data_IF_798241816403
#
_entry.id   IF_798241816403
#
_cell.length_a   1.000
_cell.length_b   1.000
_cell.length_c   1.000
_cell.angle_alpha   90.00
_cell.angle_beta   90.00
_cell.angle_gamma   90.00
#
_symmetry.space_group_name_H-M   'P 1'
#
loop_
_entity.id
_entity.type
_entity.pdbx_description
1 polymer ?
#
# COMPACT_ATOMS: atom_id res chain seq x y z
N UNK A 1 9.81 -23.38 -21.87
CA UNK A 1 10.04 -22.19 -22.40
C UNK A 1 9.76 -23.34 -24.21
N UNK A 2 8.59 -22.85 -24.63
CA UNK A 2 8.12 -21.46 -24.78
C UNK A 2 6.30 -21.95 -24.81
N UNK A 3 4.96 -21.39 -25.02
CA UNK A 3 3.84 -21.41 -25.15
C UNK A 3 3.19 -20.73 -26.45
N UNK A 4 2.66 -21.82 -26.74
CA UNK A 4 2.06 -21.38 -28.63
C UNK A 4 0.79 -20.45 -27.60
N UNK A 5 0.46 -19.56 -28.16
CA UNK A 5 -1.20 -19.04 -28.44
C UNK A 5 -1.33 -18.07 -29.86
N UNK A 6 -1.78 -18.52 -31.06
CA UNK A 6 -2.84 -18.68 -31.61
C UNK A 6 -3.17 -17.63 -32.29
N UNK A 7 -3.16 -17.57 -33.48
CA UNK A 7 -3.65 -16.61 -34.98
C UNK A 7 -5.47 -16.99 -34.38
N UNK A 8 -6.51 -15.80 -34.85
CA UNK A 8 -7.52 -16.04 -35.05
C UNK A 8 -7.63 -15.85 -36.47
N UNK A 9 -8.51 -16.35 -37.30
CA UNK A 9 -8.83 -16.28 -38.79
C UNK A 9 -9.91 -15.83 -39.24
N UNK A 10 -10.18 -15.08 -40.39
CA UNK A 10 -11.12 -14.96 -41.67
C UNK A 10 -11.21 -13.78 -42.18
N UNK A 11 -11.25 -13.43 -43.27
CA UNK A 11 -11.55 -12.40 -44.44
C UNK A 11 -13.03 -11.52 -44.67
N UNK A 12 -12.76 -10.66 -45.87
CA UNK A 12 -13.49 -10.45 -47.04
C UNK A 12 -12.53 -9.74 -48.18
N UNK A 13 -13.35 -9.80 -49.11
CA UNK A 13 -12.39 -10.29 -50.29
C UNK A 13 -12.61 -8.72 -51.27
N UNK A 14 -11.56 -8.39 -52.45
CA UNK A 14 -11.75 -7.45 -53.53
C UNK A 14 -10.40 -7.60 -54.34
N UNK A 15 -10.94 -8.44 -55.52
CA UNK A 15 -10.33 -8.37 -56.99
C UNK A 15 -8.73 -8.08 -57.10
N UNK A 16 -8.65 -9.24 -57.37
CA UNK A 16 -7.14 -9.47 -58.39
C UNK A 16 -7.58 -8.71 -59.99
N UNK A 17 -6.86 -7.68 -60.21
CA UNK A 17 -6.41 -7.74 -61.80
C UNK A 17 -5.10 -7.15 -62.26
N UNK A 18 -5.23 -8.80 -62.93
CA UNK A 18 -3.73 -8.70 -63.78
C UNK A 18 -3.42 -8.48 -65.00
N UNK A 19 -2.04 -7.57 -65.01
CA UNK A 19 -1.88 -7.01 -66.19
C UNK A 19 -0.28 -7.56 -66.69
N UNK A 20 -0.51 -8.21 -68.28
CA UNK A 20 0.15 -8.98 -69.10
C UNK A 20 1.86 -8.30 -68.67
N UNK A 21 2.45 -9.44 -69.61
CA UNK A 21 4.13 -9.21 -70.27
C UNK A 21 4.40 -8.11 -70.44
N UNK A 22 5.84 -7.56 -70.18
CA UNK A 22 6.75 -7.00 -71.24
C UNK A 22 6.67 -7.34 -72.22
N UNK A 23 6.38 -6.17 -73.45
CA UNK A 23 6.90 -6.48 -74.67
C UNK A 23 8.12 -5.38 -75.38
N UNK A 24 8.69 -5.44 -75.92
CA UNK A 24 9.70 -4.78 -76.34
C UNK A 24 9.48 -3.09 -77.25
N UNK A 25 11.13 -2.56 -76.66
CA UNK A 25 10.77 -1.01 -77.50
C UNK A 25 10.53 -0.66 -78.24
N UNK A 26 10.22 0.72 -78.80
CA UNK A 26 10.34 1.10 -80.19
C UNK A 26 10.70 2.54 -79.80
N UNK A 27 11.62 2.77 -80.09
CA UNK A 27 12.62 4.22 -79.74
C UNK A 27 11.96 4.53 -81.28
N UNK A 28 11.16 5.90 -80.63
CA UNK A 28 10.81 6.74 -81.74
C UNK A 28 10.91 8.24 -81.01
N UNK A 29 12.08 8.56 -81.10
CA UNK A 29 11.83 10.03 -80.71
C UNK A 29 11.59 11.05 -82.28
N UNK A 30 10.48 12.13 -82.36
CA UNK A 30 10.55 13.67 -82.69
C UNK A 30 11.34 14.00 -82.11
N UNK A 31 12.25 14.87 -82.81
CA UNK A 31 13.52 16.21 -82.54
C UNK A 31 12.65 16.91 -82.19
N UNK A 32 13.06 17.56 -80.55
CA UNK A 32 12.96 19.04 -80.53
C UNK A 32 12.09 19.69 -80.79
N UNK A 33 11.56 20.05 -79.95
CA UNK A 33 11.02 21.43 -79.39
C UNK A 33 10.86 21.57 -77.73
N UNK A 34 12.30 22.02 -77.45
CA UNK A 34 12.75 22.52 -75.97
C UNK A 34 11.73 23.51 -75.56
N UNK A 35 10.41 23.47 -75.67
CA UNK A 35 9.41 24.51 -75.46
C UNK A 35 10.23 24.71 -73.63
N UNK A 36 10.80 25.77 -73.19
CA UNK A 36 10.81 26.33 -72.02
C UNK A 36 9.41 26.08 -71.68
N UNK A 37 9.21 24.98 -70.22
CA UNK A 37 8.12 24.79 -69.55
C UNK A 37 8.72 25.99 -67.94
N UNK A 38 8.54 26.90 -68.02
CA UNK A 38 8.13 27.78 -67.27
C UNK A 38 7.79 27.10 -66.07
N UNK A 39 7.98 25.75 -65.41
CA UNK A 39 7.29 25.65 -64.28
C UNK A 39 7.16 26.74 -63.19
N UNK A 40 6.11 26.85 -63.14
CA UNK A 40 5.79 28.11 -61.68
C UNK A 40 6.43 26.89 -60.48
N UNK A 41 7.82 27.54 -59.79
CA UNK A 41 8.11 27.25 -59.08
C UNK A 41 7.52 27.48 -57.81
N UNK A 42 6.66 26.73 -57.05
CA UNK A 42 5.42 26.85 -56.52
C UNK A 42 6.83 27.94 -54.97
N UNK A 43 6.62 29.07 -54.48
CA UNK A 43 7.60 29.09 -53.85
C UNK A 43 8.02 28.39 -52.81
N UNK A 44 9.11 27.59 -52.13
CA UNK A 44 9.07 26.74 -50.98
C UNK A 44 9.36 27.58 -49.87
N UNK A 45 8.25 27.22 -48.82
CA UNK A 45 7.89 27.87 -47.67
C UNK A 45 9.40 28.40 -47.31
N UNK A 46 10.28 29.46 -46.97
CA UNK A 46 11.25 29.77 -46.50
C UNK A 46 10.98 29.17 -45.09
N UNK A 47 11.72 28.48 -44.36
CA UNK A 47 11.94 27.91 -43.08
C UNK A 47 12.83 29.05 -42.49
N UNK A 48 12.35 29.70 -41.62
CA UNK A 48 12.76 30.70 -40.72
C UNK A 48 13.89 29.84 -39.66
N UNK A 49 14.96 30.06 -39.39
CA UNK A 49 15.31 29.64 -38.38
C UNK A 49 14.96 30.74 -37.39
N UNK A 50 14.78 30.25 -35.80
CA UNK A 50 14.24 30.83 -34.60
C UNK A 50 15.55 31.80 -34.18
N UNK A 51 15.18 33.05 -33.92
CA UNK A 51 15.63 33.59 -33.48
C UNK A 51 16.54 33.32 -32.17
N UNK A 52 17.54 33.91 -32.13
CA UNK A 52 18.13 33.70 -30.55
C UNK A 52 17.06 34.36 -29.41
N UNK A 53 16.33 35.62 -29.67
CA UNK A 53 15.73 35.94 -27.96
C UNK A 53 14.51 34.99 -28.33
N UNK A 54 13.99 33.99 -29.23
CA UNK A 54 12.87 33.47 -29.03
C UNK A 54 13.26 32.13 -28.44
N UNK A 55 14.62 31.65 -28.96
CA UNK A 55 15.50 30.30 -28.22
C UNK A 55 15.38 30.98 -26.72
N UNK A 56 15.55 31.84 -26.33
CA UNK A 56 15.93 32.21 -24.98
C UNK A 56 14.77 32.23 -24.02
N UNK A 57 13.57 32.89 -24.31
CA UNK A 57 12.08 32.96 -23.73
C UNK A 57 11.75 31.75 -24.05
N UNK A 58 11.72 30.47 -24.58
CA UNK A 58 11.28 29.08 -24.60
C UNK A 58 12.06 28.30 -23.55
N UNK A 59 13.55 28.89 -23.70
CA UNK A 59 14.54 28.07 -22.66
C UNK A 59 14.42 28.46 -21.03
N UNK A 60 13.64 30.01 -21.39
CA UNK A 60 12.90 29.80 -19.68
C UNK A 60 12.01 29.37 -19.05
N UNK A 61 11.05 29.53 -20.33
CA UNK A 61 9.85 29.29 -19.44
C UNK A 61 10.51 27.87 -19.46
N UNK A 62 10.71 26.66 -20.34
CA UNK A 62 10.85 25.64 -20.56
C UNK A 62 11.88 25.22 -18.91
N UNK A 63 12.49 25.63 -18.41
CA UNK A 63 13.19 26.04 -17.44
C UNK A 63 12.55 26.26 -16.10
N UNK A 64 11.58 26.92 -15.84
CA UNK A 64 10.31 27.39 -15.16
C UNK A 64 9.56 25.83 -15.07
N UNK A 65 9.12 25.35 -15.84
CA UNK A 65 8.18 24.39 -15.85
C UNK A 65 8.98 23.01 -15.70
N UNK A 66 9.85 22.64 -16.11
CA UNK A 66 10.88 21.24 -15.66
C UNK A 66 11.04 21.62 -14.45
N UNK A 67 11.48 22.55 -13.84
CA UNK A 67 11.64 23.27 -11.90
C UNK A 67 10.38 22.81 -11.22
N UNK A 68 9.04 23.44 -11.55
CA UNK A 68 8.19 22.66 -11.08
C UNK A 68 7.76 21.50 -11.19
N UNK A 69 7.85 20.59 -12.30
CA UNK A 69 7.54 19.37 -12.32
C UNK A 69 8.70 18.67 -11.59
N UNK A 70 10.20 18.87 -11.79
CA UNK A 70 10.50 18.20 -10.70
C UNK A 70 10.13 18.53 -9.10
N UNK A 71 9.86 19.76 -8.76
CA UNK A 71 9.57 19.86 -7.15
C UNK A 71 8.38 19.19 -7.14
N UNK A 72 7.31 19.26 -8.02
CA UNK A 72 6.05 18.06 -8.21
C UNK A 72 6.13 16.71 -7.66
N UNK A 73 7.23 16.21 -8.75
CA UNK A 73 7.30 15.06 -8.26
C UNK A 73 8.19 14.41 -7.34
N UNK A 74 9.09 15.29 -6.68
CA UNK A 74 9.76 15.13 -5.46
C UNK A 74 8.71 14.89 -3.91
N UNK A 75 8.08 15.79 -4.08
CA UNK A 75 6.98 16.18 -3.36
C UNK A 75 5.99 15.22 -3.32
N UNK A 76 5.57 14.35 -4.32
CA UNK A 76 4.75 12.98 -4.62
C UNK A 76 5.42 11.91 -3.82
N UNK A 77 6.32 12.04 -4.55
CA UNK A 77 7.41 10.48 -4.11
C UNK A 77 7.50 10.66 -2.73
N UNK A 78 7.83 11.77 -1.88
CA UNK A 78 8.20 11.77 -0.48
C UNK A 78 6.39 11.44 0.35
N UNK A 79 5.28 11.89 0.18
CA UNK A 79 3.89 11.63 0.19
C UNK A 79 4.04 9.64 0.04
N UNK A 80 4.01 9.41 -0.71
CA UNK A 80 3.97 8.34 -1.06
C UNK A 80 4.90 7.12 -0.36
N UNK A 81 5.60 7.71 -0.15
CA UNK A 81 7.04 7.20 0.96
C UNK A 81 6.32 6.92 2.28
N UNK A 82 5.90 8.70 2.69
CA UNK A 82 5.08 8.05 4.17
C UNK A 82 3.97 7.52 3.95
N UNK A 83 2.78 7.48 3.20
CA UNK A 83 1.53 6.69 2.89
C UNK A 83 1.47 5.41 2.59
N UNK A 84 3.10 4.59 2.18
CA UNK A 84 3.19 3.29 1.90
C UNK A 84 3.99 2.73 2.97
N UNK A 85 4.65 3.59 3.67
CA UNK A 85 4.12 3.11 5.21
C UNK A 85 3.31 2.80 6.33
N UNK A 86 2.14 4.10 6.46
CA UNK A 86 1.11 4.27 7.39
C UNK A 86 0.33 2.84 6.77
N UNK A 87 0.37 2.75 5.48
CA UNK A 87 -0.38 1.57 4.97
C UNK A 87 0.24 0.16 5.56
N UNK A 88 1.22 -0.03 5.95
CA UNK A 88 2.19 -1.11 6.45
C UNK A 88 1.59 -1.65 8.27
N UNK A 89 1.83 -0.60 8.80
CA UNK A 89 1.79 -0.01 9.97
C UNK A 89 0.30 -0.60 10.57
N UNK A 90 -0.68 -0.23 9.69
CA UNK A 90 -2.15 0.21 9.83
C UNK A 90 -2.43 -1.42 9.64
N UNK A 91 -2.02 -1.98 8.39
CA UNK A 91 -2.33 -3.69 8.07
C UNK A 91 -1.94 -4.22 9.52
N UNK A 92 -0.85 -4.05 9.67
CA UNK A 92 -0.40 -5.13 11.00
C UNK A 92 -0.83 -4.88 12.39
N UNK A 93 -1.21 -3.57 12.32
CA UNK A 93 -1.98 -3.12 13.62
C UNK A 93 -3.54 -4.14 12.71
N UNK A 94 -3.92 -4.15 12.21
CA UNK A 94 -5.33 -4.78 12.00
C UNK A 94 -5.06 -5.71 12.13
N UNK A 95 -4.36 -6.80 11.67
CA UNK A 95 -3.69 -8.37 11.31
C UNK A 95 -3.47 -8.61 12.87
N UNK A 96 -2.96 -7.67 13.85
CA UNK A 96 -2.60 -8.03 15.07
C UNK A 96 -3.71 -7.92 15.94
N UNK A 97 -4.90 -7.28 15.72
CA UNK A 97 -5.81 -6.95 16.66
C UNK A 97 -7.21 -8.28 16.26
N UNK A 98 -7.05 -8.52 14.85
CA UNK A 98 -7.68 -10.05 14.82
C UNK A 98 -7.35 -11.18 15.37
N UNK A 99 -5.82 -11.16 15.50
CA UNK A 99 -5.35 -12.10 16.34
C UNK A 99 -5.43 -12.53 17.84
N UNK A 100 -4.92 -11.12 18.58
CA UNK A 100 -5.55 -11.17 19.60
C UNK A 100 -6.72 -10.80 20.10
N UNK A 101 -7.83 -10.85 19.14
CA UNK A 101 -9.12 -10.44 19.65
C UNK A 101 -10.00 -12.41 19.07
N UNK A 102 -9.31 -12.54 18.48
CA UNK A 102 -10.02 -14.52 18.20
C UNK A 102 -9.06 -14.90 19.47
N UNK A 103 -7.85 -14.74 19.37
CA UNK A 103 -7.40 -15.74 21.02
C UNK A 103 -8.14 -15.38 22.11
N UNK A 104 -8.01 -14.08 22.69
CA UNK A 104 -8.59 -13.86 23.83
C UNK A 104 -10.34 -14.25 23.55
N UNK A 105 -10.60 -14.34 22.82
CA UNK A 105 -12.16 -15.13 22.81
C UNK A 105 -12.45 -16.31 22.38
N UNK A 106 -11.30 -17.43 22.72
CA UNK A 106 -10.82 -18.52 23.00
C UNK A 106 -10.32 -19.19 24.10
N UNK A 107 -9.97 -18.43 25.01
CA UNK A 107 -9.14 -18.42 26.14
C UNK A 107 -10.45 -18.85 27.55
N UNK A 108 -9.96 -19.54 28.26
CA UNK A 108 -10.71 -19.97 29.51
C UNK A 108 -11.08 -18.73 30.69
N UNK A 109 -9.75 -18.23 30.59
CA UNK A 109 -9.52 -17.17 31.88
C UNK A 109 -7.75 -16.69 31.80
N UNK A 110 -8.34 -15.94 32.70
CA UNK A 110 -7.03 -14.80 33.14
C UNK A 110 -6.40 -15.74 33.64
N UNK A 111 -4.90 -16.04 33.92
CA UNK A 111 -4.11 -16.75 34.70
C UNK A 111 -3.55 -15.55 35.68
N UNK A 112 -2.18 -14.41 34.71
CA UNK A 112 -1.82 -13.35 35.05
C UNK A 112 -2.37 -11.81 34.73
N UNK A 113 -2.22 -10.95 35.07
CA UNK A 113 -2.63 -9.65 34.77
C UNK A 113 -1.98 -8.65 35.70
N UNK A 114 -0.98 -7.76 34.10
CA UNK A 114 0.07 -6.97 34.59
C UNK A 114 -0.35 -5.90 33.32
N UNK A 115 0.26 -4.36 33.14
CA UNK A 115 -0.22 -3.26 32.11
C UNK A 115 0.86 -3.97 30.79
N UNK A 116 2.11 -4.65 31.37
CA UNK A 116 2.79 -4.83 30.03
C UNK A 116 2.80 -6.18 29.44
N UNK A 117 1.82 -7.23 30.39
CA UNK A 117 2.08 -8.74 30.17
C UNK A 117 0.66 -9.57 30.61
N UNK A 118 0.15 -10.05 30.11
CA UNK A 118 -1.42 -10.74 30.02
C UNK A 118 -0.98 -12.07 29.97
N UNK A 119 -1.41 -13.21 30.64
CA UNK A 119 -1.11 -14.38 30.89
C UNK A 119 -2.76 -15.09 30.69
N UNK A 120 -2.90 -15.77 29.70
CA UNK A 120 -4.49 -16.57 29.73
C UNK A 120 -4.13 -18.28 29.82
N UNK A 121 -5.08 -18.85 30.06
CA UNK A 121 -4.90 -20.06 29.84
C UNK A 121 -6.29 -20.49 28.48
N UNK A 122 -5.50 -20.46 27.78
CA UNK A 122 -6.42 -21.18 26.21
C UNK A 122 -7.49 -23.01 26.72
N UNK A 123 -8.32 -22.78 25.96
CA UNK A 123 -9.43 -23.60 26.22
C UNK A 123 -8.68 -25.30 26.19
N UNK A 124 -7.74 -24.95 25.14
CA UNK A 124 -6.94 -26.56 25.07
C UNK A 124 -5.95 -26.80 26.50
N UNK A 125 -5.72 -25.71 27.15
CA UNK A 125 -4.47 -25.89 28.72
C UNK A 125 -3.53 -25.69 28.45
N UNK A 126 -3.49 -24.71 27.69
CA UNK A 126 -1.94 -24.20 27.34
C UNK A 126 -1.88 -22.88 27.38
N UNK A 127 -0.60 -22.08 27.97
CA UNK A 127 -0.90 -20.73 28.73
C UNK A 127 -0.24 -20.02 27.01
N UNK A 128 -1.09 -19.13 26.93
CA UNK A 128 -1.46 -18.14 25.74
C UNK A 128 -0.68 -16.21 26.61
N UNK A 129 0.41 -16.33 26.30
CA UNK A 129 0.97 -15.37 26.75
C UNK A 129 1.38 -14.03 25.75
N UNK A 130 0.32 -12.57 25.85
CA UNK A 130 0.94 -11.52 25.28
C UNK A 130 2.21 -10.61 26.43
N UNK A 131 3.18 -10.44 25.58
CA UNK A 131 4.24 -9.58 26.60
C UNK A 131 4.69 -8.65 25.40
N UNK A 132 4.24 -7.10 26.13
CA UNK A 132 4.84 -6.40 24.94
C UNK A 132 6.55 -5.61 26.14
N UNK A 133 7.20 -5.79 25.14
CA UNK A 133 8.73 -4.79 25.60
C UNK A 133 9.04 -3.64 24.88
N UNK A 134 9.51 -2.91 25.76
CA UNK A 134 9.57 -1.11 25.57
C UNK A 134 10.50 -1.00 24.96
N UNK A 135 11.62 -1.52 25.85
CA UNK A 135 13.02 -1.63 24.89
C UNK A 135 13.26 -2.09 23.70
N UNK A 136 12.69 -3.12 23.24
CA UNK A 136 12.67 -3.31 21.94
C UNK A 136 11.20 -2.56 20.77
N UNK A 137 10.61 -2.31 21.39
CA UNK A 137 8.61 -1.34 21.14
C UNK A 137 8.15 -2.48 20.15
N UNK A 138 8.20 -3.86 20.65
CA UNK A 138 7.85 -5.11 20.24
C UNK A 138 6.62 -5.55 21.23
N UNK A 139 5.21 -6.11 20.20
CA UNK A 139 4.36 -6.68 21.32
C UNK A 139 4.71 -8.49 20.60
N UNK A 140 4.54 -9.32 21.35
CA UNK A 140 5.00 -11.08 20.85
C UNK A 140 3.80 -11.31 21.77
N UNK A 141 3.36 -12.30 21.34
CA UNK A 141 2.47 -13.79 21.25
C UNK A 141 3.18 -14.97 21.56
N UNK A 142 2.80 -15.63 22.76
CA UNK A 142 3.78 -16.90 23.11
C UNK A 142 2.27 -17.86 23.17
N UNK A 143 2.44 -18.93 23.06
CA UNK A 143 1.59 -20.06 22.85
C UNK A 143 2.16 -21.16 23.29
N UNK A 144 2.81 -21.76 24.66
CA UNK A 144 3.43 -22.68 24.14
C UNK A 144 4.56 -21.93 23.82
N UNK A 145 5.62 -23.15 22.91
CA UNK A 145 6.78 -23.04 22.34
C UNK A 145 6.87 -21.91 20.89
N UNK A 146 5.95 -21.52 20.77
CA UNK A 146 5.70 -20.85 19.60
C UNK A 146 5.96 -19.44 20.09
N UNK A 147 6.54 -18.57 19.34
CA UNK A 147 6.71 -17.52 19.60
C UNK A 147 6.74 -16.71 18.40
N UNK A 148 5.62 -15.53 18.23
CA UNK A 148 5.48 -14.69 17.20
C UNK A 148 5.06 -13.07 17.83
N UNK A 149 6.04 -12.34 17.12
CA UNK A 149 5.58 -11.08 17.20
C UNK A 149 4.54 -10.45 16.06
N UNK A 150 3.63 -9.93 16.95
CA UNK A 150 2.47 -9.36 16.07
C UNK A 150 2.74 -7.92 15.67
N UNK A 151 3.31 -7.02 16.89
CA UNK A 151 3.43 -5.89 16.60
C UNK A 151 4.83 -5.40 16.70
N UNK A 152 5.22 -4.57 15.80
CA UNK A 152 6.93 -3.76 15.71
C UNK A 152 6.63 -1.96 16.12
N UNK A 153 7.08 -1.59 16.21
CA UNK A 153 7.50 0.09 16.49
C UNK A 153 6.44 0.81 17.21
N UNK A 154 6.24 -0.22 18.35
CA UNK A 154 4.97 0.77 18.89
C UNK A 154 5.78 1.11 20.29
N UNK A 155 5.33 2.14 20.57
CA UNK A 155 5.72 3.47 21.88
C UNK A 155 5.19 3.26 22.50
N UNK A 156 4.44 3.31 22.54
CA UNK A 156 3.18 2.86 24.41
C UNK A 156 2.02 1.54 23.44
N UNK A 157 2.07 0.71 24.45
CA UNK A 157 0.72 -0.31 24.97
C UNK A 157 0.68 -0.53 26.34
N UNK A 158 -0.95 -0.38 26.63
CA UNK A 158 -1.37 -0.86 27.84
C UNK A 158 -2.61 -1.72 27.50
N UNK A 159 -2.52 -2.72 28.63
CA UNK A 159 -3.89 -3.92 28.90
C UNK A 159 -4.54 -3.09 29.90
N UNK A 160 -5.47 -3.19 29.98
CA UNK A 160 -6.58 -2.91 30.64
C UNK A 160 -7.66 -4.16 31.43
N UNK A 161 -7.92 -5.08 32.33
CA UNK A 161 -8.71 -5.82 32.98
C UNK A 161 -10.21 -4.81 33.46
N UNK A 162 -11.13 -5.85 33.12
CA UNK A 162 -12.18 -5.20 33.50
C UNK A 162 -13.38 -6.39 33.90
N UNK A 163 -14.05 -6.56 34.66
CA UNK A 163 -15.16 -6.97 35.45
C UNK A 163 -16.39 -7.04 34.27
N UNK A 164 -17.08 -8.08 34.63
CA UNK A 164 -18.68 -8.07 33.77
C UNK A 164 -19.69 -7.15 34.13
N UNK A 165 -19.37 -6.89 35.20
CA UNK A 165 -20.45 -5.72 36.07
C UNK A 165 -20.21 -4.54 35.31
N UNK A 166 -21.19 -3.56 35.31
CA UNK A 166 -21.33 -2.35 34.84
C UNK A 166 -20.79 -1.29 35.61
N UNK A 167 -20.13 -0.31 35.51
CA UNK A 167 -20.15 0.97 36.55
C UNK A 167 -21.66 1.44 37.16
N UNK A 168 -22.32 1.74 38.23
CA UNK A 168 -23.37 2.02 38.27
C UNK A 168 -23.53 3.33 38.05
N UNK A 169 -24.73 3.41 36.96
CA UNK A 169 -25.32 4.81 36.22
C UNK A 169 -24.76 4.93 35.37
N UNK A 170 -23.78 4.05 34.77
CA UNK A 170 -23.82 3.76 33.15
C UNK A 170 -23.04 2.74 32.54
N UNK A 171 -23.25 2.77 31.13
CA UNK A 171 -23.28 1.58 30.63
C UNK A 171 -21.16 0.95 30.36
N UNK A 172 -20.47 1.62 31.31
CA UNK A 172 -19.05 1.07 31.14
C UNK A 172 -19.01 -0.21 32.16
N UNK A 173 -17.66 -1.14 32.04
CA UNK A 173 -17.44 -1.97 32.66
C UNK A 173 -16.77 -1.37 33.84
N UNK A 174 -16.60 -2.26 34.95
CA UNK A 174 -15.77 -1.65 36.25
C UNK A 174 -14.66 -2.51 36.15
N UNK A 175 -13.17 -1.35 36.23
CA UNK A 175 -11.92 -1.96 36.12
C UNK A 175 -11.44 -3.21 36.81
N UNK A 176 -10.71 -3.73 37.11
CA UNK A 176 -10.24 -5.04 38.18
C UNK A 176 -9.13 -5.11 37.84
N UNK A 177 -8.40 -5.63 39.09
CA UNK A 177 -7.04 -6.24 38.72
C UNK A 177 -6.92 -7.48 39.10
N UNK A 178 -8.23 -8.36 39.51
CA UNK A 178 -8.15 -9.60 40.31
C UNK A 178 -8.46 -9.94 38.91
N UNK A 179 -7.75 -11.39 38.81
CA UNK A 179 -7.80 -12.36 37.61
C UNK A 179 -8.69 -13.35 37.55
N UNK A 180 -9.38 -13.10 38.80
CA UNK A 180 -10.48 -14.39 39.40
C UNK A 180 -12.12 -13.78 38.41
N UNK A 181 -12.08 -11.97 38.94
CA UNK A 181 -13.30 -11.29 38.26
C UNK A 181 -12.79 -11.25 37.06
N UNK A 182 -12.02 -11.07 35.92
CA UNK A 182 -11.52 -10.43 34.73
C UNK A 182 -12.35 -10.88 33.36
N UNK A 183 -13.13 -10.09 32.93
CA UNK A 183 -13.79 -10.95 31.78
C UNK A 183 -13.72 -10.56 30.79
N UNK A 184 -13.37 -8.76 30.66
CA UNK A 184 -12.92 -8.35 29.50
C UNK A 184 -11.41 -7.81 29.63
N UNK A 185 -10.63 -7.88 28.58
CA UNK A 185 -9.34 -7.00 28.55
C UNK A 185 -9.95 -5.88 27.07
N UNK A 186 -9.38 -5.10 27.52
CA UNK A 186 -9.14 -3.95 26.51
C UNK A 186 -7.70 -3.64 26.22
N UNK A 187 -7.30 -3.80 25.02
CA UNK A 187 -5.87 -3.53 24.74
C UNK A 187 -5.60 -1.85 23.77
N UNK A 188 -4.74 -1.34 23.95
CA UNK A 188 -4.54 0.38 23.59
C UNK A 188 -3.11 0.28 23.19
N UNK A 189 -3.04 0.37 21.99
CA UNK A 189 -2.01 0.54 21.26
C UNK A 189 -1.55 1.87 20.01
N UNK A 190 -0.31 2.19 20.87
CA UNK A 190 1.09 3.47 19.37
C UNK A 190 1.84 3.15 18.47
N UNK A 191 1.70 3.07 17.54
CA UNK A 191 2.71 2.67 17.38
C UNK A 191 3.28 4.15 15.86
N UNK A 192 4.88 3.97 16.09
CA UNK A 192 5.15 5.30 15.23
C UNK A 192 6.34 4.87 14.33
N UNK A 193 7.03 4.84 12.91
CA UNK A 193 7.87 4.40 12.38
C UNK A 193 8.22 6.32 12.30
N UNK A 194 9.63 6.31 11.82
CA UNK A 194 10.46 7.36 11.64
C UNK A 194 11.17 7.49 9.81
N UNK A 195 10.67 8.41 9.11
CA UNK A 195 11.12 8.56 8.04
C UNK A 195 12.22 9.74 7.55
N UNK A 196 13.78 9.17 7.01
CA UNK A 196 14.50 9.78 6.68
C UNK A 196 15.51 10.82 7.94
N UNK A 197 15.27 9.79 9.27
CA UNK A 197 16.22 10.43 10.45
C UNK A 197 15.42 11.46 10.97
N UNK A 198 14.53 12.04 10.08
CA UNK A 198 13.31 13.33 11.12
C UNK A 198 12.05 12.05 11.37
N UNK A 199 11.79 12.87 12.38
CA UNK A 199 10.30 11.95 13.27
C UNK A 199 9.01 12.44 12.37
N UNK A 200 9.12 11.31 11.06
CA UNK A 200 7.35 11.69 10.23
C UNK A 200 7.05 10.82 11.16
N UNK A 201 6.07 11.52 11.77
CA UNK A 201 5.32 10.79 12.67
C UNK A 201 3.78 10.21 12.05
N UNK A 202 3.81 8.51 11.54
CA UNK A 202 3.06 8.08 10.95
C UNK A 202 2.74 7.48 11.86
N UNK A 203 1.53 7.87 12.63
CA UNK A 203 0.71 7.25 14.21
C UNK A 203 -0.07 6.24 13.49
N UNK A 204 -0.51 5.29 14.03
CA UNK A 204 -1.35 4.08 14.21
C UNK A 204 -1.77 3.96 15.42
N UNK A 205 -3.06 4.76 16.21
CA UNK A 205 -4.20 4.36 17.34
C UNK A 205 -5.08 3.63 16.74
N UNK A 206 -4.86 1.77 17.91
CA UNK A 206 -6.01 1.21 17.83
C UNK A 206 -6.61 0.63 19.32
N UNK A 207 -7.53 0.50 19.81
CA UNK A 207 -7.77 0.39 20.59
C UNK A 207 -9.23 -0.69 20.72
N UNK A 208 -8.92 -1.86 21.24
CA UNK A 208 -9.81 -3.10 21.26
C UNK A 208 -10.47 -3.87 22.99
N UNK A 209 -11.45 -3.49 22.74
CA UNK A 209 -12.36 -3.86 24.24
C UNK A 209 -12.58 -5.22 23.73
N UNK A 210 -12.37 -6.58 23.95
CA UNK A 210 -12.45 -7.64 23.78
C UNK A 210 -12.93 -8.91 24.84
N UNK A 211 -13.96 -9.23 24.95
CA UNK A 211 -14.53 -9.67 26.22
C UNK A 211 -14.40 -11.60 25.87
N UNK A 212 -14.08 -12.29 26.84
CA UNK A 212 -13.36 -13.53 27.36
C UNK A 212 -14.93 -14.61 27.21
N UNK A 213 -15.52 -15.41 25.89
CA UNK A 213 -16.36 -16.10 26.05
C UNK A 213 -16.82 -17.28 26.93
N UNK A 214 -15.79 -17.72 27.38
CA UNK A 214 -15.95 -19.12 28.25
C UNK A 214 -16.10 -18.28 29.87
N UNK A 215 -16.96 -19.13 30.40
CA UNK A 215 -17.37 -18.69 31.82
C UNK A 215 -16.67 -19.59 32.73
N UNK A 216 -16.09 -19.06 33.59
CA UNK A 216 -15.07 -19.96 34.82
C UNK A 216 -16.07 -20.30 35.73
N UNK A 217 -16.97 -21.89 35.97
CA UNK A 217 -17.34 -21.95 36.46
C UNK A 217 -17.25 -21.80 37.96
N UNK A 218 -17.23 -21.40 38.83
CA UNK A 218 -16.87 -20.83 40.03
C UNK A 218 -16.85 -21.74 41.02
N UNK A 219 -15.33 -22.33 40.99
CA UNK A 219 -14.78 -23.14 41.97
C UNK A 219 -15.12 -22.73 43.24
N UNK A 220 -16.25 -23.57 43.60
CA UNK A 220 -16.97 -23.47 45.59
C UNK A 220 -15.95 -23.96 46.28
#
# INVERSE_FOLDING_TARGET
MTMNCDWSPFPSPGLMGAWPACGPCAATSPATACKIMCSNAYPRPKRRAFTLPELLIVMAIGGITMAALASLSLYTGRSFASLANYVDLDNRSRTALDILSRDIRQVDHVEFFSSNKVVFVDGDGTDLTFEYFPSSRTLVRIKGNDRKVLLTECDELEFRMFQRNTTPGTFDLVPSNDTLEGKAIDISWVCSRKLFGVRFNTESVQTARVIIRKQQATRY
#
